data_IF_532085031045
#
_entry.id   IF_532085031045
#
_cell.length_a   1.000
_cell.length_b   1.000
_cell.length_c   1.000
_cell.angle_alpha   90.00
_cell.angle_beta   90.00
_cell.angle_gamma   90.00
#
_symmetry.space_group_name_H-M   'P 1'
#
loop_
_entity.id
_entity.type
_entity.pdbx_description
1 polymer ?
#
# COMPACT_ATOMS: atom_id res chain seq x y z
N UNK A 1 -9.79 10.04 11.60
CA UNK A 1 -8.78 10.28 10.05
C UNK A 1 -9.01 10.03 9.10
N UNK A 2 -9.66 8.29 8.34
CA UNK A 2 -10.21 8.62 7.26
C UNK A 2 -11.36 9.21 6.44
N UNK A 3 -12.30 9.17 7.60
CA UNK A 3 -13.87 10.13 7.22
C UNK A 3 -13.36 11.33 7.12
N UNK A 4 -12.03 12.11 8.09
CA UNK A 4 -12.11 13.48 7.93
C UNK A 4 -10.76 13.65 6.58
N UNK A 5 -10.53 12.81 6.61
CA UNK A 5 -9.56 13.18 5.05
C UNK A 5 -10.63 13.43 3.63
N UNK A 6 -11.76 12.54 3.77
CA UNK A 6 -12.62 12.09 2.33
C UNK A 6 -13.32 13.77 2.62
N UNK A 7 -14.06 13.66 3.98
CA UNK A 7 -14.30 15.70 3.92
C UNK A 7 -13.26 16.41 3.90
N UNK A 8 -12.50 16.53 4.25
CA UNK A 8 -11.46 17.70 3.92
C UNK A 8 -11.22 18.09 2.37
N UNK A 9 -10.56 16.41 1.64
CA UNK A 9 -10.78 16.63 0.22
C UNK A 9 -11.89 16.99 -0.66
N UNK A 10 -13.15 16.67 0.09
CA UNK A 10 -14.95 17.47 -0.61
C UNK A 10 -15.18 18.76 -0.78
N UNK A 11 -14.83 18.62 0.45
CA UNK A 11 -14.62 20.57 0.84
C UNK A 11 -13.67 21.47 0.49
N UNK A 12 -12.45 20.89 0.20
CA UNK A 12 -11.97 21.66 -0.81
C UNK A 12 -11.88 22.28 -2.66
N UNK A 13 -13.02 21.83 -2.54
CA UNK A 13 -13.51 21.78 -4.06
C UNK A 13 -14.52 22.36 -3.93
N UNK A 14 -15.04 23.13 -5.25
CA UNK A 14 -16.67 23.19 -6.03
C UNK A 14 -17.33 22.40 -6.31
N UNK A 15 -17.96 21.40 -6.15
CA UNK A 15 -19.05 20.09 -6.01
C UNK A 15 -19.71 20.19 -6.99
N UNK A 16 -19.69 19.59 -8.45
CA UNK A 16 -21.12 19.99 -9.25
C UNK A 16 -22.14 19.03 -8.98
N UNK A 17 -23.41 19.15 -9.52
CA UNK A 17 -24.71 19.09 -8.73
C UNK A 17 -25.17 17.89 -8.29
N UNK A 18 -24.29 16.37 -9.19
CA UNK A 18 -24.40 15.36 -8.67
C UNK A 18 -23.38 14.95 -7.36
N UNK A 19 -22.27 15.38 -7.26
CA UNK A 19 -21.80 15.23 -6.39
C UNK A 19 -21.69 16.04 -5.09
N UNK A 20 -22.78 16.94 -5.03
CA UNK A 20 -22.80 17.87 -4.04
C UNK A 20 -24.00 17.08 -3.01
N UNK A 21 -24.80 16.26 -4.63
CA UNK A 21 -26.15 15.27 -4.18
C UNK A 21 -25.72 14.14 -3.05
N UNK A 22 -24.47 13.65 -3.52
CA UNK A 22 -24.01 12.68 -3.20
C UNK A 22 -23.10 12.89 -2.02
N UNK A 23 -22.70 14.35 -1.64
CA UNK A 23 -22.51 14.56 -0.35
C UNK A 23 -22.81 15.16 0.49
N UNK A 24 -24.28 15.52 0.42
CA UNK A 24 -25.19 15.44 1.26
C UNK A 24 -25.19 13.90 2.03
N UNK A 25 -26.18 13.02 0.78
CA UNK A 25 -26.32 11.94 0.76
C UNK A 25 -25.54 11.21 2.29
N UNK A 26 -23.88 11.19 1.82
CA UNK A 26 -23.05 11.01 2.90
C UNK A 26 -22.81 11.33 3.82
N UNK A 27 -23.05 12.82 4.30
CA UNK A 27 -23.15 12.94 5.63
C UNK A 27 -24.41 13.40 6.32
N UNK A 28 -25.88 13.29 5.56
CA UNK A 28 -27.02 13.16 6.60
C UNK A 28 -27.69 11.81 6.45
N UNK A 29 -26.51 11.21 5.59
CA UNK A 29 -27.57 10.14 5.58
C UNK A 29 -28.29 9.68 4.61
N UNK A 30 -28.81 8.82 3.87
CA UNK A 30 -29.74 8.16 2.66
C UNK A 30 -30.62 6.84 2.69
N UNK A 31 -31.92 6.81 2.14
CA UNK A 31 -32.40 5.69 1.87
C UNK A 31 -32.20 5.20 0.44
N UNK A 32 -32.08 4.24 0.37
CA UNK A 32 -31.02 3.23 -0.86
C UNK A 32 -32.49 2.43 -0.99
N UNK A 33 -33.25 2.55 -2.10
CA UNK A 33 -34.05 1.33 -2.55
C UNK A 33 -33.39 0.06 -3.38
N UNK A 34 -33.90 -0.76 -2.82
CA UNK A 34 -33.79 -2.14 -3.15
C UNK A 34 -34.28 -2.71 -3.36
N UNK A 35 -34.56 -4.45 -4.50
CA UNK A 35 -35.29 -4.83 -4.83
C UNK A 35 -35.83 -5.61 -3.37
N UNK A 36 -35.71 -6.30 -2.37
CA UNK A 36 -34.64 -6.28 -1.51
C UNK A 36 -35.71 -5.44 0.24
N UNK A 37 -36.14 -4.37 -0.22
CA UNK A 37 -36.82 -3.17 0.49
C UNK A 37 -36.36 -1.95 0.18
N UNK A 38 -36.43 -1.12 0.92
CA UNK A 38 -35.59 0.35 1.45
C UNK A 38 -34.81 0.13 3.28
N UNK A 39 -32.93 0.40 2.02
CA UNK A 39 -32.49 0.14 3.57
C UNK A 39 -31.73 1.45 3.73
N UNK A 40 -32.00 1.73 4.79
CA UNK A 40 -31.27 3.58 5.74
C UNK A 40 -29.94 3.18 5.92
N UNK A 41 -29.76 4.67 5.72
CA UNK A 41 -27.68 4.45 5.20
C UNK A 41 -27.74 5.96 6.50
N UNK A 42 -26.96 5.22 7.52
CA UNK A 42 -26.56 6.37 8.48
C UNK A 42 -25.65 7.71 7.83
N UNK A 43 -25.87 8.91 8.05
CA UNK A 43 -24.84 9.69 7.33
C UNK A 43 -23.75 9.41 8.31
N UNK A 44 -22.23 10.03 8.28
CA UNK A 44 -20.85 9.73 8.32
C UNK A 44 -20.97 11.35 9.38
N UNK A 45 -21.84 12.02 9.08
CA UNK A 45 -21.86 13.34 9.95
C UNK A 45 -20.54 14.33 9.29
N UNK A 46 -20.77 15.36 9.48
CA UNK A 46 -19.61 16.42 9.20
C UNK A 46 -18.59 16.98 10.04
N UNK A 47 -18.45 16.47 10.94
CA UNK A 47 -17.43 17.22 12.47
C UNK A 47 -16.46 15.92 12.53
N UNK A 48 -15.58 15.84 11.81
CA UNK A 48 -14.40 14.95 11.90
C UNK A 48 -13.00 15.75 11.69
N UNK A 49 -12.68 15.92 13.22
CA UNK A 49 -11.46 17.31 13.15
C UNK A 49 -9.97 16.03 12.74
N UNK A 50 -10.04 14.85 13.59
CA UNK A 50 -8.93 13.98 12.81
C UNK A 50 -8.69 13.54 11.09
N UNK A 51 -7.10 13.79 10.63
CA UNK A 51 -7.19 13.58 9.23
C UNK A 51 -6.12 12.61 9.10
N UNK A 52 -6.10 12.40 7.69
CA UNK A 52 -4.78 11.41 7.41
C UNK A 52 -3.85 12.25 7.73
N UNK A 53 -2.45 11.90 7.69
CA UNK A 53 -1.02 13.02 7.78
C UNK A 53 -1.35 14.15 6.24
N UNK A 54 -1.31 15.20 6.63
CA UNK A 54 -1.62 16.44 5.15
C UNK A 54 0.13 16.60 5.03
N UNK A 55 -0.15 16.26 3.50
CA UNK A 55 1.31 16.93 2.76
C UNK A 55 2.60 16.25 3.22
N UNK A 56 2.42 14.57 2.49
CA UNK A 56 3.31 14.00 2.71
C UNK A 56 4.55 14.35 1.88
N UNK A 57 4.36 14.96 1.22
CA UNK A 57 5.24 15.34 -0.52
C UNK A 57 6.57 15.68 -0.70
N UNK A 58 6.84 16.53 1.22
CA UNK A 58 8.21 16.56 1.35
C UNK A 58 8.89 15.20 1.54
N UNK A 59 8.11 14.50 2.15
CA UNK A 59 8.95 13.20 2.99
C UNK A 59 8.99 12.05 2.00
N UNK A 60 8.15 12.10 1.34
CA UNK A 60 8.28 11.27 -0.16
C UNK A 60 9.11 11.76 -0.96
N UNK A 61 9.63 13.03 -1.33
CA UNK A 61 10.53 13.71 -1.89
C UNK A 61 11.78 13.02 -1.24
N UNK A 62 11.90 13.46 -0.15
CA UNK A 62 13.56 13.19 0.59
C UNK A 62 13.62 11.35 0.73
N UNK A 63 12.09 10.76 0.88
CA UNK A 63 12.46 9.22 0.67
C UNK A 63 12.99 8.73 -0.81
N UNK A 64 12.07 9.46 -1.65
CA UNK A 64 12.46 9.22 -3.16
C UNK A 64 14.30 9.26 -3.20
N UNK A 65 14.89 10.76 -2.80
CA UNK A 65 15.87 10.92 -3.33
C UNK A 65 16.91 9.75 -2.60
N UNK A 66 16.81 9.45 -1.71
CA UNK A 66 17.44 8.50 -1.05
C UNK A 66 17.22 6.78 -2.05
N UNK A 67 16.21 6.52 -2.43
CA UNK A 67 15.84 5.22 -2.95
C UNK A 67 16.62 5.69 -4.49
N UNK A 68 16.50 6.47 -4.98
CA UNK A 68 17.40 6.89 -6.25
C UNK A 68 18.50 6.80 -6.32
N UNK A 69 18.75 7.05 -4.84
CA UNK A 69 20.71 6.95 -4.56
C UNK A 69 20.97 5.44 -4.47
N UNK A 70 20.10 4.99 -3.58
CA UNK A 70 20.29 3.54 -2.65
C UNK A 70 20.54 2.35 -4.18
N UNK A 71 19.24 2.38 -5.19
CA UNK A 71 18.53 1.50 -6.05
C UNK A 71 19.06 2.41 -7.49
N UNK A 72 20.20 2.84 -7.29
CA UNK A 72 20.43 3.65 -8.92
C UNK A 72 20.76 2.49 -9.79
N UNK A 73 21.19 1.58 -9.47
CA UNK A 73 22.28 0.14 -10.19
C UNK A 73 20.32 -0.67 -10.79
N UNK A 74 19.53 -0.90 -9.79
CA UNK A 74 18.30 -1.38 -9.94
C UNK A 74 17.53 -0.39 -10.74
N UNK A 75 17.29 0.76 -10.89
CA UNK A 75 16.68 1.90 -12.17
C UNK A 75 17.39 1.64 -13.60
N UNK A 76 18.89 1.47 -13.50
CA UNK A 76 19.31 1.47 -14.40
C UNK A 76 19.29 -0.25 -15.40
N UNK A 77 19.26 -1.07 -14.15
CA UNK A 77 19.02 -2.80 -14.70
C UNK A 77 17.69 -2.39 -15.62
N UNK A 78 16.16 -1.85 -14.52
CA UNK A 78 15.32 -1.80 -15.41
C UNK A 78 14.87 -1.00 -16.55
N UNK A 79 15.61 0.39 -16.55
CA UNK A 79 15.50 0.89 -17.16
C UNK A 79 16.42 0.39 -18.72
N UNK A 80 17.60 -0.14 -18.67
CA UNK A 80 18.15 -1.12 -19.81
C UNK A 80 17.62 -2.01 -20.51
N UNK A 81 17.05 -2.83 -19.56
CA UNK A 81 16.10 -4.01 -19.86
C UNK A 81 14.79 -3.51 -20.64
N UNK A 82 14.05 -2.36 -20.14
CA UNK A 82 12.81 -1.39 -21.30
C UNK A 82 13.70 -1.26 -22.59
N UNK A 83 14.62 -0.56 -22.63
CA UNK A 83 15.40 -0.01 -23.96
C UNK A 83 15.62 -1.29 -24.67
N UNK A 84 16.41 -2.24 -24.26
CA UNK A 84 16.69 -2.95 -25.04
C UNK A 84 15.87 -4.23 -25.18
N UNK A 85 14.90 -4.80 -24.38
CA UNK A 85 13.82 -5.52 -24.50
C UNK A 85 12.45 -5.24 -25.13
N UNK A 86 12.13 -4.33 -24.43
CA UNK A 86 10.70 -3.97 -24.08
C UNK A 86 10.36 -2.80 -25.23
N UNK A 87 10.75 -1.94 -25.35
CA UNK A 87 10.54 -1.29 -26.28
C UNK A 87 10.98 -1.42 -27.76
N UNK A 88 11.88 -2.53 -28.13
CA UNK A 88 12.04 -3.05 -29.41
C UNK A 88 11.07 -3.73 -30.19
N UNK A 89 9.88 -4.25 -29.40
CA UNK A 89 8.72 -4.81 -29.89
C UNK A 89 7.85 -4.47 -30.60
N UNK A 90 7.90 -3.13 -30.63
CA UNK A 90 6.72 -2.41 -31.84
C UNK A 90 5.10 -2.06 -30.97
N UNK A 91 5.05 -0.68 -31.52
CA UNK A 91 3.85 -0.31 -31.21
C UNK A 91 2.31 -0.60 -30.50
N UNK A 92 2.49 -1.89 -30.39
CA UNK A 92 1.27 -2.80 -30.09
C UNK A 92 1.17 -2.59 -28.05
N UNK A 93 1.51 -1.40 -27.76
CA UNK A 93 2.03 -0.97 -25.74
C UNK A 93 3.23 -1.82 -25.81
N UNK A 94 4.41 -1.22 -25.48
CA UNK A 94 5.89 -1.71 -25.02
C UNK A 94 5.33 -1.89 -23.49
N UNK A 95 5.52 -3.50 -22.89
CA UNK A 95 5.19 -3.53 -21.81
C UNK A 95 5.69 -4.73 -21.18
N UNK A 96 6.30 -4.03 -20.12
CA UNK A 96 6.46 -5.67 -19.05
C UNK A 96 5.45 -6.81 -19.07
N UNK A 97 5.99 -7.84 -19.68
CA UNK A 97 5.07 -9.13 -19.65
C UNK A 97 4.95 -10.04 -18.78
N UNK A 98 4.84 -11.07 -18.20
CA UNK A 98 5.19 -11.76 -17.12
C UNK A 98 6.50 -12.57 -17.22
N UNK A 99 7.34 -12.75 -18.27
CA UNK A 99 8.49 -13.58 -18.09
C UNK A 99 9.38 -12.34 -18.14
N UNK A 100 8.97 -10.77 -18.60
CA UNK A 100 9.77 -9.95 -18.56
C UNK A 100 10.19 -9.94 -16.88
N UNK A 101 9.01 -9.42 -16.33
CA UNK A 101 9.16 -9.47 -15.11
C UNK A 101 9.76 -10.12 -14.25
N UNK A 102 9.38 -11.49 -13.88
CA UNK A 102 10.59 -12.41 -13.78
C UNK A 102 12.01 -11.86 -14.01
N UNK A 103 12.19 -11.98 -15.35
CA UNK A 103 13.71 -11.59 -15.98
C UNK A 103 14.09 -10.39 -15.12
N UNK A 104 13.36 -9.69 -14.70
CA UNK A 104 14.08 -8.15 -14.25
C UNK A 104 14.29 -8.18 -12.96
N UNK A 105 13.34 -9.22 -12.42
CA UNK A 105 13.57 -9.63 -10.80
C UNK A 105 15.07 -10.69 -10.83
N UNK A 106 14.89 -11.44 -11.23
CA UNK A 106 16.60 -12.03 -11.93
C UNK A 106 17.64 -11.56 -11.56
N UNK A 107 17.53 -10.31 -13.01
CA UNK A 107 18.99 -9.51 -12.84
C UNK A 107 18.86 -8.70 -11.59
N UNK A 108 18.20 -8.31 -11.07
CA UNK A 108 18.46 -7.63 -10.07
C UNK A 108 18.92 -8.51 -8.66
N UNK A 109 18.06 -9.66 -8.45
CA UNK A 109 18.68 -10.52 -7.58
C UNK A 109 20.27 -10.56 -7.90
N UNK A 110 20.84 -10.90 -9.19
CA UNK A 110 21.63 -11.49 -9.98
C UNK A 110 23.02 -9.93 -9.33
N UNK A 111 22.17 -9.07 -8.96
CA UNK A 111 23.14 -7.93 -8.87
C UNK A 111 23.70 -7.81 -7.84
N UNK A 112 22.55 -7.86 -6.72
CA UNK A 112 23.25 -7.84 -5.02
C UNK A 112 23.42 -8.89 -4.68
N UNK A 113 23.05 -10.24 -5.26
CA UNK A 113 23.65 -11.58 -4.74
C UNK A 113 23.83 -12.61 -5.78
N UNK A 114 25.26 -12.23 -6.17
CA UNK A 114 25.65 -13.11 -7.82
C UNK A 114 25.83 -14.62 -7.24
N UNK A 115 26.68 -14.62 -6.00
CA UNK A 115 26.43 -16.37 -5.79
C UNK A 115 24.92 -17.15 -5.16
N UNK A 116 23.99 -16.04 -5.42
CA UNK A 116 22.84 -16.53 -4.34
C UNK A 116 22.96 -16.98 -3.41
N UNK A 117 23.93 -16.55 -2.22
CA UNK A 117 24.32 -17.32 -1.02
C UNK A 117 22.89 -16.82 -0.11
N UNK A 118 21.93 -15.53 -0.42
CA UNK A 118 20.30 -15.78 0.50
C UNK A 118 19.61 -16.86 -0.27
N UNK A 119 19.70 -17.58 -1.05
CA UNK A 119 18.75 -18.77 -1.57
C UNK A 119 17.74 -18.09 -2.10
N UNK A 120 17.61 -16.91 -2.97
CA UNK A 120 16.31 -16.03 -3.73
C UNK A 120 16.22 -16.42 -4.42
N UNK A 121 14.83 -17.20 -4.78
CA UNK A 121 14.08 -17.81 -5.95
C UNK A 121 13.03 -16.33 -6.16
N UNK A 122 12.98 -16.48 -7.94
CA UNK A 122 11.97 -15.97 -8.75
C UNK A 122 11.13 -17.05 -9.24
N UNK A 123 9.85 -17.12 -9.11
CA UNK A 123 9.19 -18.23 -9.65
C UNK A 123 7.78 -17.61 -10.08
N UNK A 124 6.90 -17.61 -11.11
CA UNK A 124 5.55 -17.71 -11.83
C UNK A 124 4.81 -18.24 -10.87
N UNK A 125 3.49 -17.78 -10.51
CA UNK A 125 2.66 -18.09 -9.58
C UNK A 125 1.45 -18.76 -10.73
N UNK A 126 1.04 -19.43 -11.27
CA UNK A 126 -0.06 -19.80 -12.10
C UNK A 126 -1.62 -19.69 -10.99
N UNK A 127 -1.48 -19.33 -9.59
CA UNK A 127 -2.74 -18.95 -9.28
C UNK A 127 -3.01 -17.56 -8.96
N UNK A 128 -2.20 -17.13 -8.65
CA UNK A 128 -1.68 -15.32 -8.15
C UNK A 128 -1.77 -14.09 -9.17
N UNK A 129 -2.33 -13.19 -8.96
CA UNK A 129 -2.82 -12.12 -9.87
C UNK A 129 -1.67 -10.51 -9.32
N UNK A 130 -0.66 -11.35 -8.34
CA UNK A 130 0.08 -10.11 -7.68
C UNK A 130 1.17 -10.13 -7.56
N UNK A 131 2.51 -9.18 -7.59
CA UNK A 131 3.91 -9.50 -7.27
C UNK A 131 3.55 -9.87 -5.92
N UNK A 132 4.34 -10.65 -5.23
CA UNK A 132 4.74 -10.90 -4.07
C UNK A 132 5.71 -11.64 -3.30
N UNK A 133 6.79 -10.73 -2.24
CA UNK A 133 7.52 -11.93 -0.91
C UNK A 133 6.46 -12.89 -0.99
N UNK A 134 7.78 -13.97 -0.42
CA UNK A 134 7.22 -15.21 0.45
C UNK A 134 8.37 -15.49 1.39
N UNK A 135 8.31 -15.07 2.61
CA UNK A 135 9.63 -15.17 3.40
C UNK A 135 9.84 -16.73 3.79
N UNK A 136 8.96 -17.70 4.10
CA UNK A 136 9.13 -18.82 3.96
C UNK A 136 10.14 -19.42 2.90
N UNK A 137 9.36 -19.23 1.45
CA UNK A 137 10.37 -19.74 0.91
C UNK A 137 11.80 -19.06 0.28
N UNK A 138 11.37 -18.23 0.61
CA UNK A 138 12.49 -16.90 -0.30
C UNK A 138 12.25 -16.62 -1.56
N UNK A 139 11.32 -16.26 -1.81
CA UNK A 139 10.82 -16.46 -3.33
C UNK A 139 9.64 -14.60 -3.35
N UNK A 140 10.38 -14.33 -4.72
CA UNK A 140 9.36 -13.53 -5.19
C UNK A 140 8.47 -14.57 -6.25
N UNK A 141 7.22 -14.12 -5.86
CA UNK A 141 6.33 -14.80 -6.76
C UNK A 141 5.72 -13.69 -8.23
N UNK A 142 5.79 -13.91 -8.68
CA UNK A 142 4.93 -13.35 -10.17
C UNK A 142 3.97 -14.02 -10.71
N UNK A 143 2.83 -13.08 -9.95
CA UNK A 143 1.16 -14.01 -10.51
C UNK A 143 1.40 -13.77 -11.94
N UNK A 144 0.70 -15.12 -12.71
CA UNK A 144 0.42 -15.10 -13.98
C UNK A 144 -0.64 -14.54 -14.21
N UNK A 145 -1.78 -14.29 -13.47
CA UNK A 145 -2.64 -13.57 -13.90
C UNK A 145 -2.56 -11.57 -13.62
N UNK A 146 -1.70 -11.04 -13.10
CA UNK A 146 -0.90 -9.79 -13.28
C UNK A 146 -1.40 -9.50 -14.51
N UNK A 147 -1.92 -8.13 -14.61
CA UNK A 147 -1.70 -7.20 -15.85
C UNK A 147 0.11 -7.04 -15.99
N UNK A 148 -0.23 -6.81 -17.22
CA UNK A 148 1.70 -6.41 -17.72
C UNK A 148 1.68 -5.02 -17.36
N UNK A 149 2.76 -4.12 -16.84
CA UNK A 149 3.70 -2.65 -16.08
C UNK A 149 3.50 -1.77 -17.47
N UNK A 150 3.25 -1.28 -17.63
CA UNK A 150 3.61 -0.29 -19.03
C UNK A 150 4.61 0.65 -19.00
N UNK A 151 5.11 0.63 -17.98
CA UNK A 151 6.52 1.85 -18.05
C UNK A 151 7.78 1.49 -16.80
N UNK A 152 8.42 2.37 -17.49
CA UNK A 152 9.96 1.04 -16.22
C UNK A 152 9.86 1.70 -15.11
N UNK A 153 9.00 2.88 -14.96
CA UNK A 153 9.35 3.95 -13.20
C UNK A 153 8.49 2.71 -12.34
N UNK A 154 7.15 2.40 -12.91
CA UNK A 154 6.18 1.16 -12.25
C UNK A 154 6.69 0.18 -11.62
N UNK A 155 8.02 -0.57 -12.95
CA UNK A 155 8.50 -1.36 -12.78
C UNK A 155 9.39 -1.64 -11.69
N UNK A 156 10.59 -0.51 -11.73
CA UNK A 156 11.35 -0.10 -10.70
C UNK A 156 10.83 -0.32 -9.38
N UNK A 157 9.54 1.31 -9.11
CA UNK A 157 8.75 1.20 -7.88
C UNK A 157 8.24 -0.31 -7.54
N UNK A 158 7.97 -1.65 -8.06
CA UNK A 158 7.85 -3.12 -7.81
C UNK A 158 8.38 -3.33 -7.11
N UNK A 159 9.91 -3.02 -7.94
CA UNK A 159 10.89 -4.21 -7.76
C UNK A 159 11.60 -3.61 -6.15
N UNK A 160 11.48 -2.45 -6.30
CA UNK A 160 11.86 -1.84 -4.98
C UNK A 160 10.84 -1.89 -3.65
N UNK A 161 9.93 -2.48 -4.30
CA UNK A 161 8.92 -2.74 -3.24
C UNK A 161 9.20 -4.26 -2.54
N UNK A 162 9.12 -5.14 -3.72
CA UNK A 162 9.49 -6.74 -3.36
C UNK A 162 10.72 -7.40 -3.14
N UNK A 163 11.55 -6.93 -3.84
CA UNK A 163 13.20 -6.82 -3.65
C UNK A 163 13.67 -6.27 -2.75
N UNK A 164 13.87 -4.92 -3.06
CA UNK A 164 14.56 -3.73 -2.28
C UNK A 164 13.98 -3.75 -1.11
N UNK A 165 13.25 -3.94 -0.36
CA UNK A 165 12.50 -3.85 0.88
C UNK A 165 12.33 -5.00 1.39
N UNK A 166 11.79 -6.20 0.54
CA UNK A 166 11.38 -7.54 1.09
C UNK A 166 13.18 -8.19 1.00
N UNK A 167 13.23 -8.66 -0.59
CA UNK A 167 14.24 -9.36 -0.86
C UNK A 167 15.84 -8.86 -0.13
N UNK A 168 16.37 -7.80 -0.28
CA UNK A 168 17.57 -6.84 -0.07
C UNK A 168 17.71 -7.13 1.26
N UNK A 169 16.79 -6.54 2.02
CA UNK A 169 16.67 -6.64 3.56
C UNK A 169 17.21 -7.55 3.98
N UNK A 170 16.36 -9.68 3.71
CA UNK A 170 16.77 -10.66 3.81
C UNK A 170 18.68 -11.07 3.33
N UNK A 171 18.87 -10.65 2.14
CA UNK A 171 19.89 -10.68 1.89
C UNK A 171 20.62 -9.90 3.09
N UNK A 172 20.95 -8.93 3.21
CA UNK A 172 21.68 -8.16 4.25
C UNK A 172 21.67 -8.57 5.48
N UNK A 173 20.52 -8.77 5.98
CA UNK A 173 20.19 -9.43 7.17
C UNK A 173 20.95 -10.91 7.25
N UNK A 174 20.90 -11.74 6.41
CA UNK A 174 21.78 -13.05 6.46
C UNK A 174 22.90 -13.11 6.32
N UNK A 175 24.04 -11.62 6.20
CA UNK A 175 24.86 -11.18 6.36
C UNK A 175 25.70 -11.10 7.68
N UNK A 176 24.55 -10.71 8.58
CA UNK A 176 24.91 -10.25 9.74
C UNK A 176 24.67 -11.43 11.09
N UNK A 177 25.22 -11.86 12.11
CA UNK A 177 25.00 -13.12 12.87
C UNK A 177 24.50 -12.34 14.05
N UNK A 178 23.06 -12.16 13.60
CA UNK A 178 22.09 -11.80 14.74
C UNK A 178 20.59 -12.53 14.37
N UNK A 179 20.39 -13.86 15.05
CA UNK A 179 19.22 -14.06 14.87
C UNK A 179 17.68 -13.13 14.74
N UNK A 180 17.04 -14.10 12.92
CA UNK A 180 15.98 -13.47 12.84
C UNK A 180 16.10 -11.96 11.88
N UNK A 181 17.75 -11.59 11.96
CA UNK A 181 17.35 -10.24 11.10
C UNK A 181 17.31 -10.71 9.56
N UNK A 182 17.54 -11.62 9.19
CA UNK A 182 17.22 -11.83 7.39
C UNK A 182 15.75 -12.46 7.53
N UNK A 183 15.00 -13.22 8.30
CA UNK A 183 13.38 -13.42 8.51
C UNK A 183 12.52 -12.69 9.05
N UNK A 184 12.93 -11.69 9.52
CA UNK A 184 12.18 -11.22 10.67
C UNK A 184 12.76 -11.46 12.36
N UNK A 185 13.00 -9.77 12.77
CA UNK A 185 12.61 -9.53 13.86
C UNK A 185 11.62 -9.70 15.03
N UNK A 186 11.77 -10.16 16.19
CA UNK A 186 10.44 -10.26 17.18
C UNK A 186 10.98 -9.83 18.32
N UNK A 187 10.54 -8.70 19.16
CA UNK A 187 11.19 -8.32 20.53
C UNK A 187 10.16 -8.01 21.16
N UNK A 188 10.18 -7.69 22.62
CA UNK A 188 9.75 -6.74 23.56
C UNK A 188 9.01 -5.16 22.97
N UNK A 189 8.13 -5.00 23.37
CA UNK A 189 7.77 -3.61 22.87
C UNK A 189 7.23 -2.65 23.87
N UNK A 190 7.82 -1.60 24.10
CA UNK A 190 7.08 -0.49 24.75
C UNK A 190 5.79 -0.30 24.46
N UNK A 191 5.06 1.02 25.53
CA UNK A 191 4.10 1.22 25.15
C UNK A 191 3.83 2.50 23.83
N UNK A 192 3.08 1.77 22.94
CA UNK A 192 3.58 2.50 21.40
C UNK A 192 4.12 1.78 20.70
N UNK A 193 5.14 1.36 20.70
CA UNK A 193 6.05 0.28 19.92
C UNK A 193 5.04 -1.23 19.51
N UNK A 194 5.53 -1.57 18.47
CA UNK A 194 5.46 -3.35 18.04
C UNK A 194 6.45 -4.06 18.25
N UNK A 195 5.97 -5.47 18.88
CA UNK A 195 6.70 -6.30 18.98
C UNK A 195 7.34 -6.93 17.42
N UNK A 196 6.48 -6.93 16.89
CA UNK A 196 6.49 -7.53 15.07
C UNK A 196 6.95 -6.03 13.96
N UNK A 197 8.39 -6.84 13.23
CA UNK A 197 8.94 -6.27 12.46
C UNK A 197 8.15 -6.08 10.99
N UNK A 198 6.96 -6.83 10.18
CA UNK A 198 6.14 -7.02 9.57
C UNK A 198 5.23 -6.05 9.13
N UNK A 199 4.76 -5.45 10.33
CA UNK A 199 3.78 -4.34 10.17
C UNK A 199 4.65 -3.15 9.27
N UNK A 200 5.68 -2.93 9.89
CA UNK A 200 6.44 -1.76 9.67
C UNK A 200 7.21 -2.04 8.36
N UNK A 201 7.58 -3.22 8.23
CA UNK A 201 8.38 -3.58 6.60
C UNK A 201 7.52 -3.47 5.16
N UNK A 202 5.89 -4.10 5.57
CA UNK A 202 4.22 -3.86 4.53
C UNK A 202 4.67 -2.83 4.30
N UNK A 203 4.48 -1.81 5.52
CA UNK A 203 4.04 0.24 5.11
C UNK A 203 5.10 0.33 4.72
N UNK A 204 6.52 -0.07 4.97
CA UNK A 204 7.51 1.03 4.58
C UNK A 204 7.66 0.47 2.89
N UNK A 205 7.57 -0.80 2.61
CA UNK A 205 7.77 -0.68 1.12
C UNK A 205 6.60 -0.21 0.59
N UNK A 206 5.39 -0.26 0.88
CA UNK A 206 4.37 0.46 0.52
C UNK A 206 5.04 1.87 -0.08
N UNK A 207 5.39 2.68 0.95
CA UNK A 207 5.67 3.78 0.83
C UNK A 207 7.13 4.04 0.00
N UNK A 208 7.31 3.40 0.13
CA UNK A 208 9.01 3.09 -0.92
C UNK A 208 8.47 3.12 -2.46
N UNK A 209 7.31 1.84 -2.64
CA UNK A 209 6.85 2.23 -3.86
C UNK A 209 6.18 3.31 -4.60
N UNK A 210 5.32 4.07 -3.47
CA UNK A 210 4.62 5.11 -3.63
C UNK A 210 5.74 6.81 -3.81
N UNK A 211 6.65 6.25 -3.37
CA UNK A 211 7.49 7.51 -3.30
C UNK A 211 8.19 7.35 -4.82
N UNK A 212 8.47 6.41 -5.32
CA UNK A 212 9.48 5.73 -6.49
C UNK A 212 7.93 6.27 -7.84
N UNK A 213 6.95 6.11 -7.52
CA UNK A 213 6.00 6.55 -8.43
C UNK A 213 5.28 8.16 -8.09
N UNK A 214 5.74 8.91 -9.23
CA UNK A 214 6.13 10.13 -9.11
C UNK A 214 4.89 10.95 -9.45
N UNK A 215 3.90 10.41 -9.12
CA UNK A 215 2.27 10.99 -8.49
C UNK A 215 1.51 10.83 -6.97
N UNK A 216 1.95 11.13 -6.03
CA UNK A 216 1.46 10.99 -4.81
C UNK A 216 2.01 12.42 -4.37
N UNK A 217 0.96 13.34 -4.45
CA UNK A 217 0.72 14.27 -3.97
C UNK A 217 -0.59 14.36 -2.55
N UNK A 218 -1.27 13.17 -2.84
CA UNK A 218 -2.96 13.36 -1.99
C UNK A 218 -3.14 11.99 -2.13
N UNK A 219 -3.87 11.46 -0.61
CA UNK A 219 -4.47 10.38 -0.33
C UNK A 219 -5.66 10.28 -1.29
N UNK A 220 -5.03 9.11 -2.47
CA UNK A 220 -6.42 8.69 -3.36
C UNK A 220 -7.39 7.74 -2.67
N UNK A 221 -8.06 7.42 -3.21
CA UNK A 221 -9.22 6.59 -2.33
C UNK A 221 -9.14 5.10 -2.81
N UNK A 222 -8.08 4.67 -3.74
CA UNK A 222 -7.53 3.21 -3.39
C UNK A 222 -6.48 2.90 -2.06
N UNK A 223 -5.83 4.31 -1.37
CA UNK A 223 -5.24 4.09 -0.57
C UNK A 223 -5.92 3.89 0.76
N UNK A 224 -7.34 4.15 0.84
CA UNK A 224 -8.08 5.04 1.85
C UNK A 224 -9.29 3.57 1.93
N UNK A 225 -9.66 3.00 0.94
CA UNK A 225 -10.79 2.28 0.69
C UNK A 225 -10.89 1.07 1.50
N UNK A 226 -9.84 0.63 1.57
CA UNK A 226 -10.10 -0.41 2.59
C UNK A 226 -10.37 -0.20 3.85
N UNK A 227 -9.77 0.90 4.48
CA UNK A 227 -9.60 0.82 6.07
C UNK A 227 -10.70 2.02 6.01
N UNK A 228 -11.54 2.56 5.04
CA UNK A 228 -12.75 2.69 5.19
C UNK A 228 -13.42 1.40 5.52
N UNK A 229 -13.54 0.83 4.79
CA UNK A 229 -14.58 -0.64 5.00
C UNK A 229 -14.45 -0.91 6.21
N UNK A 230 -13.48 -1.48 6.65
CA UNK A 230 -12.60 -2.18 8.01
C UNK A 230 -13.65 -1.41 9.03
N UNK A 231 -13.16 -0.01 8.69
CA UNK A 231 -13.34 1.05 10.43
C UNK A 231 -15.01 1.39 10.48
N UNK A 232 -15.54 1.04 9.04
CA UNK A 232 -17.13 1.09 9.17
C UNK A 232 -17.45 -0.08 9.92
N UNK A 233 -17.33 -1.59 9.21
CA UNK A 233 -17.62 -2.52 10.01
C UNK A 233 -17.27 -2.27 11.56
N UNK A 234 -15.98 -2.51 11.88
CA UNK A 234 -15.62 -2.01 13.24
C UNK A 234 -16.53 -1.24 14.11
N UNK A 235 -16.80 -0.35 13.81
CA UNK A 235 -18.32 0.73 14.13
C UNK A 235 -19.40 -0.36 14.07
N UNK A 236 -19.42 -1.03 13.64
CA UNK A 236 -20.75 -1.56 14.13
C UNK A 236 -21.56 -1.76 12.30
N UNK A 237 -21.51 -1.40 10.97
CA UNK A 237 -21.84 -1.49 10.16
C UNK A 237 -21.78 -2.59 9.09
N UNK A 238 -23.44 -2.45 8.58
CA UNK A 238 -23.35 -4.04 7.90
C UNK A 238 -22.67 -3.95 6.71
N UNK A 239 -22.83 -5.04 5.73
CA UNK A 239 -22.13 -5.05 4.66
C UNK A 239 -22.92 -4.16 3.68
N UNK A 240 -23.85 -3.76 3.50
CA UNK A 240 -24.70 -3.07 2.61
C UNK A 240 -24.28 -1.43 3.30
N UNK A 241 -24.25 -1.11 4.65
CA UNK A 241 -24.13 0.42 4.77
C UNK A 241 -22.73 0.83 4.46
N UNK A 242 -21.52 -0.23 4.65
CA UNK A 242 -20.16 -0.15 4.48
C UNK A 242 -20.49 0.09 2.90
N UNK A 243 -20.71 -0.55 2.48
CA UNK A 243 -20.41 -0.53 0.17
C UNK A 243 -21.66 0.62 0.38
N UNK A 244 -22.34 1.57 0.95
CA UNK A 244 -22.94 2.55 0.83
C UNK A 244 -22.15 4.04 0.66
N UNK A 245 -21.57 3.86 1.98
CA UNK A 245 -20.60 5.23 2.20
C UNK A 245 -19.63 4.75 1.79
N UNK A 246 -18.82 3.98 1.70
CA UNK A 246 -17.51 3.18 0.47
C UNK A 246 -17.43 4.26 -0.50
N UNK A 247 -18.32 3.06 -1.84
CA UNK A 247 -18.39 3.77 -3.22
C UNK A 247 -18.81 5.63 -3.04
N UNK A 248 -19.39 6.25 -2.52
CA UNK A 248 -19.46 7.89 -1.86
C UNK A 248 -18.28 8.29 -2.24
N UNK A 249 -17.52 7.99 -0.76
CA UNK A 249 -16.78 8.38 0.01
C UNK A 249 -15.62 8.20 -1.40
N UNK A 250 -15.23 7.03 -2.37
CA UNK A 250 -14.39 7.31 -3.40
C UNK A 250 -15.03 8.33 -4.32
N UNK A 251 -16.18 8.45 -4.50
CA UNK A 251 -16.92 9.22 -5.59
C UNK A 251 -16.28 11.06 -5.30
N UNK A 252 -16.26 10.82 -3.70
CA UNK A 252 -16.10 13.03 -3.33
C UNK A 252 -14.48 12.58 -3.44
N UNK A 253 -13.74 11.80 -3.18
CA UNK A 253 -12.20 11.40 -3.11
C UNK A 253 -11.76 12.16 -4.72
N UNK A 254 -12.59 11.36 -5.84
CA UNK A 254 -11.89 10.96 -7.60
C UNK A 254 -12.74 12.55 -7.75
N UNK A 255 -13.77 12.81 -7.42
CA UNK A 255 -14.70 14.31 -7.92
C UNK A 255 -13.70 15.46 -8.57
N UNK A 256 -14.05 15.34 -9.44
CA UNK A 256 -13.40 16.85 -10.10
C UNK A 256 -13.55 18.24 -9.74
N UNK A 257 -12.59 18.96 -9.57
CA UNK A 257 -12.94 20.36 -9.00
C UNK A 257 -14.08 21.36 -9.95
N UNK A 258 -15.13 21.83 -9.79
CA UNK A 258 -16.15 22.53 -10.73
C UNK A 258 -16.55 21.77 -11.85
N UNK A 259 -16.78 20.31 -11.60
CA UNK A 259 -17.35 19.63 -12.75
C UNK A 259 -17.96 18.62 -12.00
N UNK A 260 -18.86 18.18 -12.77
CA UNK A 260 -19.93 17.21 -12.47
C UNK A 260 -19.64 15.56 -12.29
N UNK A 261 -19.78 14.72 -11.80
CA UNK A 261 -19.30 13.17 -11.82
C UNK A 261 -19.88 12.41 -12.50
N UNK A 262 -19.46 11.71 -13.50
CA UNK A 262 -20.04 10.67 -14.50
C UNK A 262 -20.23 9.77 -14.28
N UNK A 263 -21.46 9.48 -14.61
CA UNK A 263 -21.77 7.59 -14.19
C UNK A 263 -21.13 6.88 -14.25
N UNK A 264 -20.11 6.57 -15.68
CA UNK A 264 -19.26 6.20 -15.30
C UNK A 264 -17.92 5.73 -14.42
N UNK A 265 -17.71 6.79 -13.27
CA UNK A 265 -17.14 7.14 -11.97
C UNK A 265 -17.70 6.88 -10.97
N UNK A 266 -19.07 6.71 -11.21
CA UNK A 266 -19.47 6.15 -10.07
C UNK A 266 -19.70 5.11 -9.92
N UNK A 267 -20.17 4.24 -11.13
CA UNK A 267 -19.87 2.70 -11.87
C UNK A 267 -18.46 1.97 -11.55
N UNK A 268 -17.55 2.80 -11.56
CA UNK A 268 -16.28 2.41 -11.25
C UNK A 268 -15.68 2.19 -10.17
N UNK A 269 -16.54 3.29 -9.05
CA UNK A 269 -16.31 3.63 -7.72
C UNK A 269 -17.30 2.28 -7.05
N UNK A 270 -18.65 2.14 -7.16
CA UNK A 270 -19.39 1.04 -6.81
C UNK A 270 -18.84 -0.41 -7.25
N UNK A 271 -18.41 -0.76 -8.17
CA UNK A 271 -17.52 -2.02 -8.80
C UNK A 271 -16.10 -2.13 -7.75
N UNK A 272 -15.39 -1.23 -7.29
CA UNK A 272 -14.41 -1.07 -6.32
C UNK A 272 -14.71 -1.07 -5.13
N UNK A 273 -15.44 -0.47 -4.52
CA UNK A 273 -16.29 -0.75 -3.41
C UNK A 273 -16.60 -2.00 -2.53
N UNK A 274 -17.47 -2.36 -4.22
CA UNK A 274 -18.29 -4.20 -3.32
C UNK A 274 -16.43 -5.14 -3.37
N UNK A 275 -16.17 -4.68 -4.55
CA UNK A 275 -14.87 -5.58 -3.87
C UNK A 275 -13.76 -5.25 -2.55
N UNK A 276 -14.08 -4.35 -2.44
CA UNK A 276 -13.02 -4.23 -0.95
C UNK A 276 -13.97 -4.59 0.48
N UNK A 277 -15.59 -4.42 0.18
CA UNK A 277 -16.53 -4.70 1.37
C UNK A 277 -16.28 -6.53 1.11
N UNK A 278 -16.37 -7.04 -0.19
CA UNK A 278 -16.19 -8.48 -0.18
C UNK A 278 -15.44 -8.99 0.67
N UNK A 279 -14.28 -8.31 0.37
CA UNK A 279 -13.09 -8.82 1.11
C UNK A 279 -12.81 -8.30 2.72
N UNK A 280 -13.40 -7.50 2.65
CA UNK A 280 -13.78 -7.41 4.72
C UNK A 280 -14.52 -8.21 5.05
N UNK A 281 -16.02 -8.71 4.52
CA UNK A 281 -16.46 -9.10 5.13
C UNK A 281 -16.76 -10.80 4.69
N UNK A 282 -15.06 -11.55 4.26
CA UNK A 282 -15.33 -12.43 3.04
C UNK A 282 -15.25 -13.23 4.42
N UNK A 283 -16.12 -14.59 4.21
CA UNK A 283 -16.05 -15.78 5.52
C UNK A 283 -16.96 -15.48 6.91
N UNK A 284 -17.68 -14.34 6.52
CA UNK A 284 -18.32 -13.86 7.94
C UNK A 284 -19.64 -13.56 7.79
N UNK A 285 -20.66 -14.18 8.36
CA UNK A 285 -21.79 -13.91 8.20
C UNK A 285 -21.81 -12.08 8.17
N UNK A 286 -22.91 -11.76 7.36
CA UNK A 286 -23.01 -10.17 6.81
C UNK A 286 -24.04 -9.83 7.83
N UNK A 287 -24.87 -10.97 8.33
CA UNK A 287 -26.02 -10.39 9.28
C UNK A 287 -25.60 -11.58 10.22
N UNK A 288 -25.26 -11.13 11.47
CA UNK A 288 -25.11 -11.40 12.79
C UNK A 288 -26.39 -11.07 13.71
N UNK A 289 -27.71 -11.96 13.99
CA UNK A 289 -28.99 -11.44 14.66
C UNK A 289 -28.23 -10.77 15.74
N UNK A 290 -27.41 -11.06 16.97
CA UNK A 290 -26.63 -10.93 17.78
C UNK A 290 -25.20 -11.61 18.12
N UNK A 291 -24.68 -10.56 18.13
CA UNK A 291 -23.10 -10.41 18.12
C UNK A 291 -21.86 -8.86 17.27
N UNK A 292 -20.78 -9.22 17.48
CA UNK A 292 -20.10 -7.92 16.68
C UNK A 292 -19.76 -8.85 15.50
N UNK A 293 -20.09 -7.87 13.94
CA UNK A 293 -19.32 -7.93 13.04
C UNK A 293 -18.27 -8.20 12.73
N UNK A 294 -17.77 -9.70 12.40
CA UNK A 294 -16.59 -10.53 11.89
C UNK A 294 -16.06 -9.71 10.88
N UNK A 295 -14.99 -9.15 10.81
CA UNK A 295 -14.39 -8.94 9.65
C UNK A 295 -12.66 -8.95 9.80
N UNK A 296 -12.17 -9.76 8.20
CA UNK A 296 -11.01 -10.06 8.06
C UNK A 296 -10.49 -8.63 8.52
N UNK A 297 -9.50 -8.65 9.43
CA UNK A 297 -8.56 -7.27 9.57
C UNK A 297 -7.05 -7.24 9.29
N UNK A 298 -6.53 -8.48 8.23
CA UNK A 298 -5.72 -8.38 7.76
C UNK A 298 -5.00 -7.16 7.18
N UNK A 299 -6.05 -6.48 6.61
CA UNK A 299 -5.30 -5.30 5.73
C UNK A 299 -5.42 -3.91 6.97
N UNK A 300 -5.77 -3.99 8.19
CA UNK A 300 -5.04 -2.98 8.84
C UNK A 300 -3.74 -2.32 9.67
N UNK A 301 -2.87 -4.01 8.73
CA UNK A 301 -1.45 -3.95 8.78
C UNK A 301 -0.95 -3.11 8.29
N UNK A 302 -1.05 -3.10 7.22
CA UNK A 302 -0.71 -1.81 5.92
C UNK A 302 -1.16 -0.75 6.18
N UNK A 303 -2.15 0.09 7.05
CA UNK A 303 -2.79 1.31 7.36
C UNK A 303 -1.31 1.52 8.64
N UNK A 304 -1.28 0.68 9.18
CA UNK A 304 -0.61 0.90 10.63
C UNK A 304 1.11 1.09 10.13
N UNK A 305 0.96 0.21 9.49
CA UNK A 305 3.04 0.03 8.84
C UNK A 305 3.02 1.79 7.86
N UNK A 306 2.00 2.01 7.64
CA UNK A 306 2.60 3.26 6.55
C UNK A 306 2.50 4.11 7.51
N UNK A 307 1.58 4.57 8.68
CA UNK A 307 1.64 5.39 9.59
C UNK A 307 2.96 5.35 10.53
N UNK A 308 3.10 3.89 10.53
CA UNK A 308 4.35 4.32 11.41
C UNK A 308 5.80 4.17 10.88
N UNK A 309 5.97 4.06 9.12
CA UNK A 309 6.70 4.26 8.43
C UNK A 309 7.02 5.86 8.50
N UNK A 310 5.73 6.86 8.09
CA UNK A 310 5.53 8.07 8.50
C UNK A 310 6.30 8.32 9.52
N UNK A 311 5.65 7.68 10.81
CA UNK A 311 6.07 8.25 12.25
C UNK A 311 7.84 8.64 12.09
N UNK A 312 8.42 7.06 11.62
CA UNK A 312 9.40 6.90 11.25
C UNK A 312 10.27 8.17 10.74
N UNK A 313 10.03 8.66 9.55
CA UNK A 313 10.48 9.69 8.44
C UNK A 313 10.35 11.04 9.38
N UNK A 314 9.28 11.28 9.62
CA UNK A 314 9.17 12.46 11.28
C UNK A 314 10.30 12.18 12.13
N UNK A 315 11.04 11.12 12.45
CA UNK A 315 11.86 11.06 13.49
C UNK A 315 12.97 10.95 12.87
N UNK A 316 13.52 11.17 11.64
CA UNK A 316 14.35 10.73 11.23
C UNK A 316 14.72 12.02 9.87
N UNK A 317 14.02 12.85 10.20
CA UNK A 317 13.49 14.20 8.83
C UNK A 317 15.09 14.75 9.00
N UNK A 318 15.56 14.60 7.25
CA UNK A 318 16.78 14.93 7.03
C UNK A 318 18.04 14.12 7.19
N UNK A 319 17.59 13.03 7.98
CA UNK A 319 19.03 12.01 7.85
C UNK A 319 18.75 11.10 7.09
N UNK A 320 18.98 10.87 5.77
CA UNK A 320 19.51 9.83 4.74
C UNK A 320 20.54 8.65 5.27
N UNK A 321 21.00 8.85 6.07
CA UNK A 321 22.02 7.40 6.80
C UNK A 321 20.99 6.56 7.35
N UNK A 322 20.05 7.58 8.65
CA UNK A 322 18.90 6.87 8.70
C UNK A 322 18.06 5.82 8.34
N UNK A 323 17.79 6.58 7.24
CA UNK A 323 16.61 5.86 6.34
C UNK A 323 17.52 4.96 5.48
N UNK A 324 18.48 4.55 5.22
CA UNK A 324 19.45 4.03 4.33
C UNK A 324 19.52 2.37 5.14
N UNK A 325 19.67 3.16 6.61
CA UNK A 325 19.66 1.90 7.78
C UNK A 325 18.89 0.82 7.71
N UNK A 326 17.53 1.44 7.21
CA UNK A 326 16.66 0.35 7.52
C UNK A 326 16.71 -0.74 6.40
N UNK A 327 17.42 -0.66 5.36
CA UNK A 327 17.64 -1.86 4.47
C UNK A 327 19.07 -2.92 5.22
N UNK A 328 19.40 -2.64 6.17
CA UNK A 328 20.31 -3.71 6.72
C UNK A 328 19.83 -4.73 7.17
N UNK A 329 18.69 -4.95 6.92
CA UNK A 329 17.91 -6.18 7.54
C UNK A 329 16.31 -6.04 7.77
N UNK A 330 15.38 -7.06 8.35
CA UNK A 330 14.23 -7.21 8.75
C UNK A 330 14.30 -6.60 9.85
N UNK A 331 13.54 -5.49 10.41
CA UNK A 331 13.08 -4.94 11.77
C UNK A 331 12.67 -3.56 11.76
N UNK A 332 11.81 -3.19 12.66
CA UNK A 332 11.22 -2.31 13.08
C UNK A 332 11.85 -1.02 13.42
N UNK A 333 12.43 -0.08 12.94
CA UNK A 333 13.41 1.31 13.86
C UNK A 333 12.57 1.87 14.59
N UNK A 334 10.90 1.77 14.44
CA UNK A 334 10.56 2.55 15.79
C UNK A 334 10.74 1.77 17.12
N UNK A 335 10.83 0.12 17.08
CA UNK A 335 10.77 0.02 18.40
C UNK A 335 12.72 -0.22 18.48
N UNK A 336 12.66 0.28 19.98
CA UNK A 336 13.72 0.47 20.38
C UNK A 336 14.97 -0.38 20.55
N UNK A 337 14.54 -1.44 21.08
CA UNK A 337 15.30 -3.02 21.25
C UNK A 337 15.55 -3.70 19.90
N UNK A 338 14.72 -3.15 18.75
CA UNK A 338 15.27 -3.75 17.69
C UNK A 338 16.07 -2.65 16.88
N UNK A 339 16.26 -1.59 16.95
CA UNK A 339 16.86 -0.15 16.77
C UNK A 339 18.31 -0.51 17.13
N UNK A 340 18.44 -0.60 18.85
CA UNK A 340 19.59 -0.77 19.04
C UNK A 340 20.27 -2.35 18.93
N UNK A 341 19.88 -3.16 18.89
CA UNK A 341 20.17 -4.49 17.67
C UNK A 341 21.29 -4.21 16.74
N UNK A 342 20.44 -3.32 15.80
CA UNK A 342 21.24 -2.88 14.57
C UNK A 342 22.05 -2.05 14.31
N UNK A 343 22.24 -0.68 15.57
CA UNK A 343 23.20 0.19 15.95
C UNK A 343 24.47 -1.33 16.65
N UNK A 344 24.09 -1.45 16.76
CA UNK A 344 25.30 -2.57 18.05
C UNK A 344 25.71 -3.41 16.43
N UNK A 345 25.09 -3.94 15.80
CA UNK A 345 25.93 -4.86 14.75
C UNK A 345 26.10 -4.44 13.13
N UNK A 346 25.58 -3.63 12.89
CA UNK A 346 25.40 -3.06 11.60
C UNK A 346 26.06 -1.69 11.63
N UNK A 347 27.72 -1.58 11.04
CA UNK A 347 28.01 -0.41 10.50
C UNK A 347 27.90 -0.33 9.55
N UNK A 348 27.42 1.31 9.34
CA UNK A 348 27.25 1.60 7.64
C UNK A 348 28.61 2.37 7.19
#
# INVERSE_FOLDING_TARGET
MVLGEVLAQANSKQLGEKAQQIYDEFVNGTTVKLASGDVQVPGVGSDHAERMPADVSQKLTELRGVLEEQFADTINIVNEYWENVVLPRGDEEPAYNIDDMKAVFELVRDHYDPENTADISVVIDPDASALSWDTPSRSIRVGAKRKSINNPIEMAAKVVHEYGVHGLRAVNGSQVDVPGFDTGMYSDAEDGERSDYLTFEEGFASLCEIAMDSGFSKWKPMHVSHYFALSAAYGGSDFRETYESLWRARVLMDAPDGKDVTDRTIDLAKKQAWVSCVRVFRGTPTELEDGPVLTMNKDLAYLNGKLDALKFLDKVAGDKDAIKRVFAGKYDPNNSLQAAIVDKYVTI
#
